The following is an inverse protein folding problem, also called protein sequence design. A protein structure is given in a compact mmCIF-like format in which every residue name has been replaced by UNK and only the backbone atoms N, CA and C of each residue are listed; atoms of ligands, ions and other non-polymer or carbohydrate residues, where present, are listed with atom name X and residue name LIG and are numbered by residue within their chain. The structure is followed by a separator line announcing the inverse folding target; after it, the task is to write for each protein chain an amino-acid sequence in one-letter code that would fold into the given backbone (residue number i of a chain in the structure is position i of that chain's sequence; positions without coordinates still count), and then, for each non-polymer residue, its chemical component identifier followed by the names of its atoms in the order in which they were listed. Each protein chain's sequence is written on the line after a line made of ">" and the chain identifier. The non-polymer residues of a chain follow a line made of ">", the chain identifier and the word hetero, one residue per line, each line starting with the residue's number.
data_IF_611620830185
#
_entry.id   IF_611620830185
#
_cell.length_a   1.000
_cell.length_b   1.000
_cell.length_c   1.000
_cell.angle_alpha   90.00
_cell.angle_beta   90.00
_cell.angle_gamma   90.00
#
_symmetry.space_group_name_H-M   'P 1'
#
loop_
_entity.id
_entity.type
_entity.pdbx_description
1 polymer ?
#
# COMPACT_ATOMS: atom_id res chain seq x y z
N UNK A 1 19.17 28.19 -3.46
CA UNK A 1 19.92 26.41 -3.48
C UNK A 1 20.76 26.28 -2.31
N UNK A 2 21.74 26.93 -1.31
CA UNK A 2 21.87 26.58 -0.49
C UNK A 2 21.06 27.23 1.15
N UNK A 3 20.37 27.96 0.20
CA UNK A 3 18.90 28.51 0.81
C UNK A 3 18.23 27.41 1.58
N UNK A 4 17.39 26.84 0.46
CA UNK A 4 16.69 25.55 0.69
C UNK A 4 16.75 23.93 1.03
N UNK A 5 17.78 24.04 0.90
CA UNK A 5 18.70 22.79 1.82
C UNK A 5 18.99 23.08 3.53
N UNK A 6 19.48 24.68 3.20
CA UNK A 6 19.81 24.74 5.22
C UNK A 6 18.23 25.25 5.45
N UNK A 7 17.14 25.41 4.55
CA UNK A 7 15.58 25.81 5.42
C UNK A 7 14.89 24.66 5.57
N UNK A 8 15.27 23.04 4.59
CA UNK A 8 15.00 22.02 5.32
C UNK A 8 15.64 21.32 6.18
N UNK A 9 16.88 21.44 6.24
CA UNK A 9 17.78 21.36 7.66
C UNK A 9 17.54 21.96 8.76
N UNK A 10 17.16 23.47 8.53
CA UNK A 10 16.52 24.18 9.61
C UNK A 10 15.49 23.73 9.88
N UNK A 11 14.63 23.62 9.00
CA UNK A 11 12.82 22.72 9.52
C UNK A 11 13.08 22.05 10.33
N UNK A 12 13.56 20.79 9.65
CA UNK A 12 13.76 19.67 10.72
C UNK A 12 14.13 19.69 12.14
N UNK A 13 15.56 20.73 12.02
CA UNK A 13 16.00 21.32 13.41
C UNK A 13 14.92 21.93 14.33
N UNK A 14 14.17 23.28 13.59
CA UNK A 14 13.03 23.70 14.61
C UNK A 14 11.89 22.88 14.87
N UNK A 15 11.83 22.04 14.20
CA UNK A 15 10.92 20.75 14.82
C UNK A 15 11.48 20.15 15.66
N UNK A 16 12.39 19.36 15.79
CA UNK A 16 13.45 18.73 16.80
C UNK A 16 13.93 20.25 18.39
N UNK A 17 13.27 20.70 18.22
CA UNK A 17 13.70 21.77 19.30
C UNK A 17 12.51 22.76 19.64
N UNK A 18 11.35 22.13 19.32
CA UNK A 18 9.89 22.89 19.88
C UNK A 18 9.15 21.79 21.32
N UNK A 19 8.88 22.52 22.25
CA UNK A 19 8.71 21.72 23.14
C UNK A 19 7.00 21.63 23.23
N UNK A 20 6.47 20.83 23.02
CA UNK A 20 5.17 20.37 22.47
C UNK A 20 3.63 21.46 23.51
N UNK A 21 4.28 22.65 23.67
CA UNK A 21 2.96 23.78 24.39
C UNK A 21 3.64 25.02 23.89
N UNK A 22 3.55 25.44 23.08
CA UNK A 22 2.83 26.81 22.76
C UNK A 22 3.41 27.29 21.20
N UNK A 23 2.54 26.87 20.24
CA UNK A 23 1.70 28.33 19.59
C UNK A 23 0.61 27.87 19.33
N UNK A 24 -0.23 28.84 19.36
CA UNK A 24 -1.60 28.87 19.46
C UNK A 24 -2.43 28.19 17.79
N UNK A 25 -2.47 26.86 17.69
CA UNK A 25 -3.43 26.30 16.99
C UNK A 25 -3.12 25.96 15.40
N UNK A 26 -1.58 26.16 14.89
CA UNK A 26 -0.89 25.28 13.83
C UNK A 26 0.51 24.70 14.33
N UNK A 27 0.64 23.44 13.89
CA UNK A 27 1.74 22.54 14.45
C UNK A 27 3.17 23.60 13.14
N UNK A 28 4.08 23.67 13.37
CA UNK A 28 5.35 24.11 12.27
C UNK A 28 4.99 23.48 10.96
N UNK A 29 4.80 22.02 11.04
CA UNK A 29 4.74 21.44 10.08
C UNK A 29 3.63 22.35 9.01
N UNK A 30 2.59 22.25 9.38
CA UNK A 30 1.56 22.88 8.72
C UNK A 30 1.93 24.14 7.99
N UNK A 31 2.79 25.16 8.54
CA UNK A 31 3.10 26.26 7.84
C UNK A 31 4.33 26.03 6.78
N UNK A 32 5.03 24.84 7.09
CA UNK A 32 5.69 24.36 5.69
C UNK A 32 4.72 23.64 4.68
N UNK A 33 4.21 22.97 5.04
CA UNK A 33 3.06 22.41 4.07
C UNK A 33 2.01 23.30 3.16
N UNK A 34 1.45 24.47 4.59
CA UNK A 34 0.97 25.27 3.73
C UNK A 34 1.99 26.45 2.37
N UNK A 35 3.25 26.23 2.87
CA UNK A 35 4.00 27.30 2.23
C UNK A 35 4.53 26.32 0.62
N UNK A 36 4.72 25.15 0.89
CA UNK A 36 4.74 24.33 -0.28
C UNK A 36 4.51 24.23 -0.89
N UNK A 37 2.56 23.63 -0.90
CA UNK A 37 1.81 23.64 -1.38
C UNK A 37 1.53 24.45 -2.52
N UNK A 38 1.76 26.01 -2.33
CA UNK A 38 2.00 27.05 -3.45
C UNK A 38 2.66 26.68 -4.57
N UNK A 39 3.75 25.92 -4.42
CA UNK A 39 4.61 25.81 -5.57
C UNK A 39 4.42 24.14 -6.04
N UNK A 40 3.65 23.08 -5.45
CA UNK A 40 3.59 22.15 -6.25
C UNK A 40 2.38 21.68 -5.75
N UNK A 41 1.68 22.32 -7.26
CA UNK A 41 0.05 22.11 -7.42
C UNK A 41 -0.38 20.73 -8.11
N UNK A 42 -1.46 20.32 -7.44
CA UNK A 42 -1.92 19.23 -7.89
C UNK A 42 -2.77 19.21 -9.59
N UNK A 43 -2.64 18.22 -10.85
CA UNK A 43 -2.32 17.78 -11.96
C UNK A 43 -1.21 18.75 -12.49
N UNK A 44 -0.46 19.15 -11.79
CA UNK A 44 0.89 20.09 -12.70
C UNK A 44 1.91 19.02 -12.40
N UNK A 45 2.80 18.69 -13.86
CA UNK A 45 3.99 18.24 -13.76
C UNK A 45 5.28 19.00 -13.34
N UNK A 46 6.18 18.45 -12.28
CA UNK A 46 7.48 19.49 -11.69
C UNK A 46 8.40 18.29 -12.14
N UNK A 47 9.56 19.30 -11.95
CA UNK A 47 10.90 18.46 -12.08
C UNK A 47 11.47 18.23 -11.08
N UNK A 48 11.86 16.91 -10.39
CA UNK A 48 12.22 16.80 -9.13
C UNK A 48 13.63 17.08 -9.04
N UNK A 49 13.77 17.82 -7.74
CA UNK A 49 14.83 18.79 -7.47
C UNK A 49 15.47 18.39 -6.70
N UNK A 50 15.93 17.31 -5.40
CA UNK A 50 16.08 16.63 -4.81
C UNK A 50 16.83 15.24 -4.89
N UNK A 51 17.02 14.61 -3.86
CA UNK A 51 17.36 12.92 -4.01
C UNK A 51 18.05 12.57 -5.19
N UNK A 52 17.39 11.09 -5.14
CA UNK A 52 17.76 10.16 -6.64
C UNK A 52 17.02 10.39 -7.40
N UNK A 53 16.30 10.85 -7.90
CA UNK A 53 15.22 10.64 -7.91
C UNK A 53 15.06 12.66 -8.93
N UNK A 54 16.32 12.82 -8.71
CA UNK A 54 16.43 14.77 -9.46
C UNK A 54 16.91 14.45 -10.59
N UNK A 55 15.86 15.74 -11.42
CA UNK A 55 15.92 15.78 -12.74
C UNK A 55 15.08 15.18 -13.31
N UNK A 56 13.99 14.49 -12.90
CA UNK A 56 13.05 13.31 -13.42
C UNK A 56 11.63 14.24 -13.43
N UNK A 57 10.91 14.08 -13.99
CA UNK A 57 9.53 14.46 -14.34
C UNK A 57 8.72 13.91 -13.35
N UNK A 58 7.49 14.64 -12.48
CA UNK A 58 7.18 14.32 -11.68
C UNK A 58 5.12 14.86 -11.93
N UNK A 59 4.59 14.02 -12.41
CA UNK A 59 2.96 14.83 -12.16
C UNK A 59 2.29 14.33 -10.72
N UNK A 60 1.81 15.04 -10.09
CA UNK A 60 1.39 15.38 -8.69
C UNK A 60 -0.06 14.72 -9.01
N UNK A 61 -0.63 13.75 -8.57
CA UNK A 61 -1.71 13.37 -8.62
C UNK A 61 -2.49 14.14 -8.10
N UNK A 62 -4.14 14.59 -9.19
CA UNK A 62 -4.76 15.57 -8.55
C UNK A 62 -5.96 14.45 -7.30
N UNK A 63 -6.18 14.79 -6.15
CA UNK A 63 -6.59 14.09 -5.11
C UNK A 63 -8.02 14.33 -4.97
N UNK A 64 -8.88 13.41 -4.88
CA UNK A 64 -10.27 13.67 -4.49
C UNK A 64 -10.56 15.13 -3.13
N UNK A 65 -11.25 15.95 -4.04
CA UNK A 65 -11.75 17.29 -2.78
C UNK A 65 -12.10 17.37 -0.87
N UNK A 66 -12.33 15.70 -0.85
CA UNK A 66 -11.84 15.53 1.04
C UNK A 66 -10.67 15.53 1.36
N UNK A 67 -9.73 15.18 0.84
CA UNK A 67 -8.46 15.43 1.32
C UNK A 67 -7.60 16.62 2.13
N UNK A 68 -8.92 17.55 2.32
CA UNK A 68 -8.84 19.01 2.96
C UNK A 68 -8.50 18.39 4.81
N UNK A 69 -9.26 17.21 4.62
CA UNK A 69 -9.32 16.92 6.08
C UNK A 69 -8.26 15.46 6.35
N UNK A 70 -7.33 15.39 5.66
CA UNK A 70 -6.29 13.87 5.79
C UNK A 70 -5.27 14.68 6.77
N UNK A 71 -4.58 13.46 7.62
CA UNK A 71 -3.92 13.97 8.36
C UNK A 71 -2.80 14.42 8.26
N UNK A 72 -1.98 15.23 8.83
CA UNK A 72 -1.01 15.98 7.82
C UNK A 72 0.13 15.38 7.32
N UNK A 73 0.52 14.07 7.49
CA UNK A 73 1.28 12.85 7.52
C UNK A 73 0.81 12.71 5.58
N UNK A 74 -0.15 12.89 4.95
CA UNK A 74 -0.66 11.84 3.36
C UNK A 74 -0.06 13.05 2.66
N UNK A 75 -0.54 14.52 3.42
CA UNK A 75 -0.41 15.71 2.71
C UNK A 75 1.10 16.01 2.64
N UNK A 76 2.08 15.79 3.54
CA UNK A 76 3.59 15.69 3.33
C UNK A 76 4.27 15.03 2.74
N UNK A 77 3.52 13.75 2.35
CA UNK A 77 4.22 12.57 1.80
C UNK A 77 3.85 12.95 0.15
N UNK A 78 2.99 13.43 -0.56
CA UNK A 78 3.17 14.00 -1.78
C UNK A 78 4.04 14.75 -2.38
N UNK A 79 4.22 15.87 -0.86
CA UNK A 79 5.28 16.97 -1.34
C UNK A 79 6.80 16.27 -0.99
N UNK A 80 6.93 15.18 -0.67
CA UNK A 80 8.36 14.98 -0.26
C UNK A 80 8.91 14.08 -1.13
N UNK A 81 7.74 13.50 -2.53
CA UNK A 81 7.44 12.98 -3.34
C UNK A 81 7.94 13.34 -4.14
N UNK A 82 7.50 14.93 -4.75
CA UNK A 82 7.54 15.89 -5.86
C UNK A 82 9.07 16.52 -5.68
N UNK A 83 9.30 16.93 -4.14
CA UNK A 83 11.10 17.02 -4.00
C UNK A 83 11.64 16.13 -4.14
N UNK A 84 11.27 15.03 -4.42
CA UNK A 84 12.19 13.58 -4.13
C UNK A 84 13.05 13.29 -2.90
N UNK A 85 12.22 13.26 -1.49
CA UNK A 85 12.62 13.39 -0.52
C UNK A 85 12.00 11.85 -0.12
N UNK A 86 11.08 11.26 -0.58
CA UNK A 86 10.23 10.56 0.08
C UNK A 86 10.82 9.13 0.05
N UNK A 87 10.57 8.71 1.09
CA UNK A 87 11.83 6.87 1.43
C UNK A 87 13.11 7.18 0.99
N UNK A 88 13.84 8.38 1.32
CA UNK A 88 15.51 8.57 0.43
C UNK A 88 16.37 7.28 1.02
N UNK A 89 15.92 6.86 2.35
CA UNK A 89 16.74 5.40 2.47
C UNK A 89 16.49 4.34 1.80
N UNK A 90 15.21 3.48 1.30
CA UNK A 90 14.75 3.05 0.12
C UNK A 90 15.52 2.95 -1.03
N UNK A 91 15.17 4.67 -1.87
CA UNK A 91 15.72 4.92 -2.80
C UNK A 91 17.68 4.58 -3.10
N UNK A 92 18.00 4.93 -2.02
CA UNK A 92 19.72 4.50 -1.96
C UNK A 92 19.92 3.20 -1.98
N UNK A 93 19.38 2.36 -1.05
CA UNK A 93 19.33 0.65 -0.80
C UNK A 93 18.66 0.41 -2.44
N UNK A 94 18.00 0.48 -3.31
CA UNK A 94 17.49 0.41 -4.56
C UNK A 94 18.76 0.90 -5.89
N UNK A 95 19.03 1.64 -5.48
CA UNK A 95 20.16 2.41 -6.24
C UNK A 95 21.63 1.62 -5.92
N UNK A 96 21.83 1.25 -5.08
CA UNK A 96 22.78 0.23 -5.00
C UNK A 96 22.50 -1.03 -4.75
N UNK A 97 21.58 -1.75 -5.09
CA UNK A 97 21.08 -3.54 -5.40
C UNK A 97 21.42 -3.64 -6.94
N UNK A 98 20.33 -2.58 -7.49
CA UNK A 98 20.04 -3.05 -8.94
C UNK A 98 21.31 -1.91 -9.57
N UNK A 99 21.65 -2.89 -10.57
CA UNK A 99 22.40 -2.97 -11.44
C UNK A 99 21.82 -2.02 -13.26
N UNK A 100 23.10 -1.36 -13.87
CA UNK A 100 22.41 -1.18 -15.33
C UNK A 100 22.42 -2.35 -16.36
N UNK A 101 21.30 -2.17 -17.01
CA UNK A 101 21.06 -3.98 -17.36
C UNK A 101 19.84 -5.00 -17.27
N UNK A 102 19.62 -4.33 -16.41
CA UNK A 102 19.32 -5.54 -15.22
C UNK A 102 17.77 -5.56 -15.51
N UNK A 103 16.76 -6.64 -15.50
CA UNK A 103 15.39 -6.75 -15.54
C UNK A 103 15.14 -6.61 -13.95
N UNK A 104 14.12 -5.90 -13.84
CA UNK A 104 13.44 -6.12 -12.42
C UNK A 104 12.05 -5.87 -12.57
N UNK A 105 11.30 -6.50 -11.41
CA UNK A 105 10.27 -6.23 -10.92
C UNK A 105 10.08 -5.62 -10.14
N UNK A 106 8.39 -4.78 -10.05
CA UNK A 106 7.72 -3.88 -9.23
C UNK A 106 6.90 -4.58 -9.13
N UNK A 107 5.81 -5.01 -7.77
CA UNK A 107 5.16 -5.74 -7.57
C UNK A 107 4.30 -5.05 -6.60
N UNK A 108 3.49 -4.51 -7.06
CA UNK A 108 2.81 -3.12 -6.26
C UNK A 108 3.32 -1.75 -6.10
N UNK A 109 3.12 -1.45 -7.68
CA UNK A 109 4.09 0.04 -8.32
C UNK A 109 3.22 1.05 -8.38
N UNK A 110 2.23 0.91 -7.58
CA UNK A 110 1.55 1.96 -6.78
C UNK A 110 1.55 3.06 -8.36
N UNK A 111 1.69 4.80 -8.12
CA UNK A 111 1.97 6.21 -8.43
C UNK A 111 3.21 5.86 -9.22
N UNK A 112 3.75 4.59 -9.16
CA UNK A 112 5.56 4.95 -10.19
C UNK A 112 6.48 4.79 -9.37
N UNK A 113 6.79 5.66 -8.05
CA UNK A 113 7.88 6.71 -7.75
C UNK A 113 9.08 5.56 -7.76
N UNK A 114 8.77 4.36 -7.41
CA UNK A 114 9.85 3.02 -7.42
C UNK A 114 10.20 2.71 -9.04
N UNK A 115 8.64 2.38 -9.64
CA UNK A 115 8.91 2.31 -10.87
C UNK A 115 10.11 2.92 -12.00
N UNK A 116 9.76 4.29 -11.86
CA UNK A 116 10.80 5.09 -12.62
C UNK A 116 12.08 5.39 -11.97
N UNK A 117 12.25 5.06 -10.44
CA UNK A 117 13.69 5.30 -10.43
C UNK A 117 14.28 3.98 -10.91
N UNK A 118 13.68 2.71 -10.64
CA UNK A 118 14.41 1.30 -11.35
C UNK A 118 14.88 1.22 -12.66
N UNK A 119 13.66 2.14 -13.70
CA UNK A 119 13.71 2.30 -15.09
C UNK A 119 14.95 3.08 -15.04
N UNK A 120 15.07 4.48 -14.64
CA UNK A 120 16.44 4.85 -14.72
C UNK A 120 17.82 4.28 -14.09
N UNK A 121 17.62 3.19 -13.38
CA UNK A 121 18.86 2.89 -12.97
C UNK A 121 19.84 1.75 -14.11
N UNK A 122 18.84 0.59 -13.97
CA UNK A 122 18.60 0.01 -15.20
C UNK A 122 18.96 0.57 -16.69
N UNK A 123 18.42 1.37 -17.23
CA UNK A 123 18.56 1.92 -18.54
C UNK A 123 18.05 1.52 -19.53
N UNK A 124 18.41 1.98 -20.68
CA UNK A 124 17.52 1.15 -22.03
C UNK A 124 18.22 -0.30 -22.42
N UNK A 125 19.20 -0.53 -21.54
CA UNK A 125 19.70 -1.87 -21.82
C UNK A 125 18.68 -3.18 -21.04
N UNK A 126 18.17 -2.08 -19.68
CA UNK A 126 17.32 -2.96 -18.89
C UNK A 126 15.86 -3.00 -18.78
N UNK A 127 15.33 -3.73 -18.38
CA UNK A 127 13.54 -4.03 -18.21
C UNK A 127 13.14 -3.88 -17.26
N UNK A 128 11.61 -2.96 -16.64
CA UNK A 128 10.89 -2.53 -15.50
C UNK A 128 9.89 -3.66 -16.21
N UNK A 129 9.11 -4.53 -15.32
CA UNK A 129 7.82 -5.37 -15.38
C UNK A 129 7.30 -4.29 -13.91
N UNK A 130 5.67 -3.75 -14.03
CA UNK A 130 5.08 -3.35 -12.93
C UNK A 130 3.94 -3.90 -13.15
N UNK A 131 3.30 -4.22 -11.43
CA UNK A 131 2.25 -4.92 -11.48
C UNK A 131 1.82 -4.50 -10.31
N UNK A 132 0.69 -3.60 -11.01
CA UNK A 132 -0.38 -2.57 -10.08
C UNK A 132 -1.93 -2.61 -10.16
N UNK A 133 -2.40 -3.50 -9.36
CA UNK A 133 -4.09 -4.08 -9.90
C UNK A 133 -5.22 -2.48 -9.67
N UNK A 134 -4.55 -1.93 -9.17
CA UNK A 134 -5.62 -0.10 -8.93
C UNK A 134 -5.61 0.39 -10.54
N UNK A 135 -6.73 0.52 -11.03
CA UNK A 135 -7.03 1.44 -12.91
C UNK A 135 -6.47 2.74 -12.41
N UNK A 136 -7.00 3.17 -11.20
CA UNK A 136 -6.49 4.74 -11.18
C UNK A 136 -5.40 5.02 -10.82
N UNK A 137 -4.40 4.05 -9.73
CA UNK A 137 -2.93 4.35 -10.07
C UNK A 137 -2.37 4.07 -11.10
N UNK A 138 -2.37 2.73 -12.22
CA UNK A 138 -2.18 3.08 -13.31
C UNK A 138 -2.03 3.91 -14.05
N UNK A 139 -2.76 4.65 -14.53
CA UNK A 139 -3.28 6.04 -15.03
C UNK A 139 -2.51 6.83 -14.92
N UNK A 140 -1.81 7.39 -13.69
CA UNK A 140 -0.99 7.75 -13.18
C UNK A 140 0.01 7.26 -13.63
N UNK A 141 0.94 6.44 -13.29
CA UNK A 141 1.99 5.42 -13.69
C UNK A 141 2.17 5.62 -14.97
N UNK A 142 1.16 5.86 -16.06
CA UNK A 142 1.42 5.80 -17.84
C UNK A 142 1.57 7.52 -17.74
N UNK A 143 1.11 7.93 -16.95
CA UNK A 143 1.72 9.43 -16.68
C UNK A 143 3.02 9.89 -16.84
N UNK A 144 3.68 9.05 -15.43
CA UNK A 144 4.94 9.36 -15.35
C UNK A 144 6.04 8.90 -16.15
N UNK A 145 5.55 7.83 -16.69
CA UNK A 145 6.46 6.75 -17.84
C UNK A 145 6.46 7.73 -18.42
N UNK A 146 5.40 8.27 -19.20
CA UNK A 146 5.01 9.23 -21.33
C UNK A 146 6.33 10.64 -20.57
N UNK A 147 5.75 11.20 -19.03
CA UNK A 147 7.06 12.52 -18.90
C UNK A 147 7.95 11.90 -19.04
N UNK A 148 8.75 11.25 -18.66
CA UNK A 148 9.67 10.55 -18.38
C UNK A 148 10.61 10.08 -20.03
N UNK A 149 9.96 9.88 -21.02
CA UNK A 149 10.14 9.03 -22.29
C UNK A 149 10.59 7.47 -21.54
N UNK A 150 10.19 7.15 -20.38
CA UNK A 150 10.90 5.48 -20.80
C UNK A 150 10.28 4.40 -21.36
N UNK A 151 11.25 4.05 -22.08
CA UNK A 151 10.84 2.75 -23.39
C UNK A 151 10.62 1.18 -22.80
N UNK A 152 11.80 1.14 -21.42
CA UNK A 152 12.29 0.67 -20.48
C UNK A 152 11.17 -0.45 -19.90
N UNK A 153 10.45 0.40 -19.41
CA UNK A 153 8.95 0.01 -18.78
C UNK A 153 7.66 -0.48 -19.52
N UNK A 154 7.43 -1.83 -18.46
CA UNK A 154 6.00 -2.33 -19.32
C UNK A 154 5.07 -2.45 -17.95
N UNK A 155 3.55 -2.76 -17.93
CA UNK A 155 2.54 -1.89 -16.78
C UNK A 155 1.85 -3.15 -17.26
N UNK A 156 1.21 -4.42 -15.99
CA UNK A 156 0.63 -5.18 -16.12
C UNK A 156 -0.60 -4.78 -15.11
N UNK A 157 -1.49 -4.33 -15.16
CA UNK A 157 -2.85 -3.72 -14.56
C UNK A 157 -3.41 -5.17 -14.12
N UNK A 158 -2.88 -5.92 -13.02
CA UNK A 158 -2.97 -7.12 -12.47
C UNK A 158 -2.37 -7.58 -10.98
N UNK A 159 -2.97 -7.91 -9.84
CA UNK A 159 -2.13 -8.20 -8.77
C UNK A 159 -1.55 -9.35 -8.72
N UNK A 160 -0.14 -9.73 -8.14
CA UNK A 160 0.68 -10.68 -8.42
C UNK A 160 0.14 -11.85 -7.01
N UNK A 161 -0.34 -13.39 -7.74
CA UNK A 161 -0.63 -13.91 -7.13
C UNK A 161 -0.04 -15.65 -6.70
N UNK A 162 -0.84 -16.73 -5.95
CA UNK A 162 -0.22 -17.80 -6.16
C UNK A 162 -0.42 -18.74 -7.21
N UNK A 163 -1.72 -18.31 -7.89
CA UNK A 163 -2.07 -18.57 -9.56
C UNK A 163 -2.65 -17.69 -10.03
N UNK A 164 -3.06 -17.68 -11.52
CA UNK A 164 -3.74 -16.98 -12.16
C UNK A 164 -5.43 -16.87 -11.81
N UNK A 165 -6.42 -16.13 -11.34
CA UNK A 165 -7.24 -16.43 -10.82
C UNK A 165 -8.06 -14.83 -10.83
N UNK A 166 -9.60 -14.37 -10.08
CA UNK A 166 -10.02 -13.48 -10.31
C UNK A 166 -10.09 -13.31 -8.39
N UNK A 167 -9.99 -11.85 -7.61
CA UNK A 167 -10.26 -11.67 -6.91
C UNK A 167 -10.96 -10.52 -6.13
N UNK A 168 -11.28 -10.78 -5.53
CA UNK A 168 -12.01 -9.42 -4.61
C UNK A 168 -10.74 -8.50 -4.15
N UNK A 169 -10.89 -7.04 -4.40
CA UNK A 169 -10.38 -6.46 -3.83
C UNK A 169 -10.71 -5.30 -3.09
N UNK A 170 -9.74 -4.56 -2.46
CA UNK A 170 -10.38 -3.54 -1.41
C UNK A 170 -9.88 -2.42 -1.40
N UNK A 171 -10.36 -1.43 -1.99
CA UNK A 171 -9.76 -0.12 -2.46
C UNK A 171 -10.41 1.15 -1.65
N UNK A 172 -9.34 2.10 -1.07
CA UNK A 172 -9.99 2.74 -0.51
C UNK A 172 -10.20 4.48 -1.14
N UNK A 173 -11.64 4.93 -1.04
CA UNK A 173 -11.87 5.76 -2.17
C UNK A 173 -11.48 7.24 -1.70
N UNK A 174 -10.22 7.07 -0.90
CA UNK A 174 -9.61 8.57 -0.84
C UNK A 174 -7.90 8.08 -1.22
N UNK A 175 -7.40 6.76 -1.32
CA UNK A 175 -5.84 6.76 -1.09
C UNK A 175 -5.90 5.71 -1.95
N UNK A 176 -4.56 6.20 -2.71
CA UNK A 176 -3.63 4.63 -3.55
C UNK A 176 -3.43 3.32 -2.95
N UNK A 177 -4.31 3.20 -1.80
CA UNK A 177 -4.16 2.09 -0.96
C UNK A 177 -4.96 0.93 -1.34
N UNK A 178 -4.84 -0.08 -1.69
CA UNK A 178 -5.82 -1.50 -1.56
C UNK A 178 -4.86 -2.28 -1.57
N UNK A 179 -6.27 -3.83 -1.07
CA UNK A 179 -5.81 -4.77 -0.71
C UNK A 179 -6.31 -6.06 -0.79
N UNK A 180 -5.76 -7.25 -1.53
CA UNK A 180 -6.65 -8.43 -1.40
C UNK A 180 -7.56 -8.97 -0.42
N UNK A 181 -8.66 -8.89 -0.79
CA UNK A 181 -9.97 -8.95 0.11
C UNK A 181 -9.90 -10.68 0.49
N UNK A 182 -9.27 -10.87 1.45
CA UNK A 182 -9.13 -12.24 1.96
C UNK A 182 -9.87 -12.84 2.66
N UNK A 183 -10.39 -13.88 3.21
CA UNK A 183 -11.64 -13.96 4.43
C UNK A 183 -11.28 -13.41 5.70
N UNK A 184 -10.02 -13.39 5.86
CA UNK A 184 -9.23 -12.79 7.18
C UNK A 184 -9.50 -11.38 7.36
N UNK A 185 -9.14 -10.45 6.83
CA UNK A 185 -9.44 -9.03 6.68
C UNK A 185 -10.66 -8.60 6.40
N UNK A 186 -11.53 -9.39 5.83
CA UNK A 186 -12.37 -8.92 5.52
C UNK A 186 -13.25 -9.41 7.30
N UNK A 187 -12.92 -10.51 7.54
CA UNK A 187 -13.53 -11.48 8.80
C UNK A 187 -12.78 -10.18 10.02
N UNK A 188 -11.75 -9.38 10.07
CA UNK A 188 -10.83 -8.54 11.00
C UNK A 188 -11.59 -7.16 10.61
N UNK A 189 -12.04 -6.80 9.98
CA UNK A 189 -12.90 -5.26 9.31
C UNK A 189 -14.48 -5.76 9.86
N UNK A 190 -14.89 -6.78 9.68
CA UNK A 190 -16.40 -7.09 9.89
C UNK A 190 -16.07 -7.62 11.70
N UNK A 191 -15.22 -7.92 12.06
CA UNK A 191 -15.07 -8.57 13.90
C UNK A 191 -14.36 -6.86 13.88
N UNK A 192 -14.15 -6.25 13.48
CA UNK A 192 -13.82 -4.65 14.34
C UNK A 192 -15.01 -3.99 14.44
N UNK A 193 -16.12 -4.23 13.36
CA UNK A 193 -17.24 -3.83 13.25
C UNK A 193 -18.53 -4.35 14.16
N UNK A 194 -18.14 -5.63 14.60
CA UNK A 194 -18.74 -6.73 15.11
C UNK A 194 -18.35 -7.35 16.32
N UNK A 195 -17.17 -7.26 17.02
CA UNK A 195 -16.13 -7.95 18.54
C UNK A 195 -16.67 -6.55 19.18
N UNK A 196 -17.42 -5.29 19.44
CA UNK A 196 -17.92 -4.57 20.05
C UNK A 196 -19.47 -5.73 20.73
N UNK A 197 -20.23 -6.27 19.92
CA UNK A 197 -21.07 -7.13 19.96
C UNK A 197 -21.24 -8.39 20.36
N UNK A 198 -19.77 -8.96 20.91
CA UNK A 198 -19.99 -10.73 21.40
C UNK A 198 -20.22 -10.82 22.58
N UNK A 199 -20.05 -9.61 23.31
CA UNK A 199 -21.00 -10.01 24.71
C UNK A 199 -22.29 -10.30 25.03
N UNK A 200 -22.72 -9.65 23.87
CA UNK A 200 -24.39 -9.92 23.83
C UNK A 200 -24.85 -10.94 22.92
N UNK A 201 -24.39 -11.04 21.96
CA UNK A 201 -24.81 -12.00 20.82
C UNK A 201 -24.03 -13.57 20.82
N UNK A 202 -25.38 -14.82 20.33
CA UNK A 202 -24.78 -16.24 20.62
C UNK A 202 -23.28 -16.33 19.12
N UNK A 203 -22.63 -16.96 19.79
CA UNK A 203 -20.96 -17.21 18.50
C UNK A 203 -21.79 -18.32 17.13
N UNK A 204 -22.75 -19.24 17.07
CA UNK A 204 -23.19 -20.01 16.53
C UNK A 204 -23.81 -18.57 15.29
N UNK A 205 -25.10 -17.74 15.69
CA UNK A 205 -25.52 -17.38 14.91
C UNK A 205 -24.47 -16.14 13.67
N UNK A 206 -23.55 -15.81 14.26
CA UNK A 206 -22.43 -15.32 14.10
C UNK A 206 -21.75 -15.38 12.70
N UNK A 207 -21.70 -16.86 12.58
CA UNK A 207 -20.87 -16.96 11.36
C UNK A 207 -22.25 -17.43 9.81
N UNK A 208 -23.63 -17.77 10.46
CA UNK A 208 -24.23 -17.81 9.45
C UNK A 208 -24.27 -16.23 8.82
N UNK A 209 -24.06 -15.45 9.67
CA UNK A 209 -24.35 -13.63 8.93
C UNK A 209 -22.88 -13.05 8.64
N UNK A 210 -22.08 -13.82 8.41
CA UNK A 210 -21.04 -13.23 7.86
C UNK A 210 -20.65 -13.36 6.26
N UNK A 211 -21.43 -14.46 5.85
CA UNK A 211 -21.27 -14.89 4.29
C UNK A 211 -22.43 -13.84 3.68
N UNK A 212 -23.80 -13.91 4.29
CA UNK A 212 -24.65 -13.44 3.56
C UNK A 212 -25.06 -11.80 3.91
N UNK A 213 -24.57 -11.03 4.63
CA UNK A 213 -24.91 -9.87 5.44
C UNK A 213 -23.51 -9.25 4.86
N UNK A 214 -22.64 -9.81 4.86
CA UNK A 214 -21.23 -8.70 4.27
C UNK A 214 -21.74 -7.58 2.56
N UNK A 215 -22.42 -8.25 2.07
CA UNK A 215 -22.73 -7.59 0.81
C UNK A 215 -23.73 -6.52 0.76
N UNK A 216 -24.50 -6.58 2.15
CA UNK A 216 -25.81 -6.11 1.97
C UNK A 216 -24.57 -4.36 2.76
N UNK A 217 -23.52 -4.52 4.32
CA UNK A 217 -23.19 -3.55 4.62
C UNK A 217 -22.15 -2.99 4.03
N UNK A 218 -21.45 -3.67 2.87
CA UNK A 218 -20.58 -3.13 2.45
C UNK A 218 -21.02 -1.98 1.00
N UNK A 219 -22.28 -2.72 0.33
CA UNK A 219 -23.26 -2.02 -0.86
C UNK A 219 -23.58 -0.73 -0.39
N UNK A 220 -23.80 -0.43 0.82
CA UNK A 220 -23.92 0.87 1.68
C UNK A 220 -25.75 0.34 2.07
N UNK A 221 -26.17 -0.75 1.55
CA UNK A 221 -27.38 -1.25 2.77
C UNK A 221 -27.50 -1.26 3.99
N UNK A 222 -27.29 -0.69 4.65
CA UNK A 222 -27.34 -0.55 6.17
C UNK A 222 -28.34 -0.68 7.05
N UNK A 223 -29.62 -0.21 6.09
CA UNK A 223 -30.82 -0.58 6.79
C UNK A 223 -31.31 -1.65 6.97
N UNK A 224 -31.43 -2.29 5.30
CA UNK A 224 -31.48 -3.87 4.86
C UNK A 224 -30.49 -4.55 5.64
N UNK A 225 -29.16 -4.54 5.78
CA UNK A 225 -28.86 -5.48 7.01
C UNK A 225 -29.05 -4.94 8.50
N UNK A 226 -29.81 -3.76 8.78
CA UNK A 226 -30.31 -3.44 10.37
C UNK A 226 -31.54 -4.64 10.09
N UNK A 227 -32.40 -4.03 8.82
CA UNK A 227 -33.65 -5.35 9.00
C UNK A 227 -33.71 -6.36 9.06
N UNK A 228 -32.29 -6.99 8.17
CA UNK A 228 -32.64 -8.59 8.45
C UNK A 228 -32.15 -8.87 9.49
N UNK A 229 -31.13 -8.51 10.26
CA UNK A 229 -30.69 -8.95 11.52
C UNK A 229 -31.68 -8.73 12.46
N UNK A 230 -32.53 -7.71 12.57
CA UNK A 230 -33.64 -7.24 13.31
C UNK A 230 -34.51 -8.42 13.04
N UNK A 231 -35.08 -8.91 12.06
CA UNK A 231 -36.12 -10.42 11.58
C UNK A 231 -35.55 -11.74 12.29
N UNK A 232 -34.12 -11.90 11.98
CA UNK A 232 -33.92 -13.24 12.55
C UNK A 232 -33.84 -12.49 14.05
N UNK A 233 -33.21 -11.95 14.76
CA UNK A 233 -33.25 -11.67 16.46
C UNK A 233 -34.23 -11.32 16.95
N UNK A 234 -35.75 -11.36 16.61
CA UNK A 234 -36.75 -11.25 16.80
C UNK A 234 -37.43 -12.83 16.81
N UNK A 235 -36.57 -13.53 15.72
CA UNK A 235 -37.52 -15.27 15.46
C UNK A 235 -36.82 -15.82 16.42
N UNK A 236 -35.00 -15.59 16.97
CA UNK A 236 -34.93 -16.32 17.69
C UNK A 236 -35.06 -16.01 19.13
N UNK A 237 -35.49 -14.65 19.72
CA UNK A 237 -35.89 -14.25 21.16
C UNK A 237 -37.29 -13.69 21.25
N UNK A 238 -37.78 -13.94 20.27
CA UNK A 238 -39.35 -13.28 20.31
C UNK A 238 -39.72 -11.99 20.68
N UNK A 239 -40.86 -11.23 21.00
CA UNK A 239 -41.17 -10.14 21.19
C UNK A 239 -40.59 -9.42 22.83
N UNK A 240 -39.96 -10.13 23.37
CA UNK A 240 -39.97 -9.87 25.03
C UNK A 240 -38.31 -9.71 25.81
N UNK A 241 -37.41 -9.75 24.74
CA UNK A 241 -36.18 -9.44 25.49
C UNK A 241 -35.19 -9.09 24.23
N UNK A 242 -35.01 -7.36 24.16
CA UNK A 242 -33.69 -6.56 23.72
C UNK A 242 -34.71 -4.97 23.75
N UNK A 243 -34.09 -4.58 25.14
CA UNK A 243 -34.42 -3.13 25.04
C UNK A 243 -33.64 -2.06 24.12
N UNK A 244 -35.11 -1.92 23.18
CA UNK A 244 -35.16 -1.00 22.25
C UNK A 244 -34.07 0.71 22.22
N UNK A 245 -33.81 0.69 23.15
CA UNK A 245 -32.86 1.73 23.21
C UNK A 245 -31.78 1.19 23.09
N UNK A 246 -31.11 -0.11 23.14
CA UNK A 246 -29.69 -0.68 23.55
C UNK A 246 -29.60 -0.57 21.78
N UNK A 247 -30.95 -1.52 21.32
CA UNK A 247 -30.08 -1.69 19.55
C UNK A 247 -30.60 -0.82 18.85
N UNK A 248 -30.95 0.12 19.26
CA UNK A 248 -30.97 1.94 18.62
C UNK A 248 -30.46 2.64 18.40
N UNK A 249 -28.70 2.37 19.93
CA UNK A 249 -27.90 3.06 19.64
C UNK A 249 -26.97 2.17 19.18
N UNK A 250 -27.11 0.78 18.95
CA UNK A 250 -26.31 -0.41 18.12
C UNK A 250 -26.46 0.35 16.50
N UNK A 251 -27.96 0.79 16.29
CA UNK A 251 -28.34 0.95 15.17
C UNK A 251 -27.96 2.25 14.41
N UNK A 252 -27.30 3.46 15.62
CA UNK A 252 -26.86 4.71 15.66
C UNK A 252 -25.25 4.45 14.67
N UNK A 253 -24.43 3.55 16.09
CA UNK A 253 -23.20 3.37 16.33
C UNK A 253 -22.95 2.68 14.56
N UNK A 254 -23.32 1.55 14.05
CA UNK A 254 -23.27 1.04 13.00
C UNK A 254 -23.63 2.28 11.60
N UNK A 255 -24.42 3.17 11.70
CA UNK A 255 -24.58 4.24 10.94
C UNK A 255 -23.35 5.40 11.18
N UNK A 256 -22.95 5.90 12.38
CA UNK A 256 -22.01 6.39 12.05
C UNK A 256 -20.89 5.67 11.71
N UNK A 257 -20.55 4.68 12.33
CA UNK A 257 -18.98 3.54 11.67
C UNK A 257 -19.50 3.70 10.23
N UNK A 258 -20.68 3.38 8.86
CA UNK A 258 -20.88 3.45 7.97
C UNK A 258 -20.35 4.36 7.31
N UNK A 259 -19.95 5.66 8.04
CA UNK A 259 -19.34 7.20 7.47
C UNK A 259 -18.14 6.86 7.66
N UNK A 260 -16.98 5.96 8.01
CA UNK A 260 -15.94 5.32 7.69
C UNK A 260 -15.75 4.45 6.82
N UNK A 261 -16.97 3.63 6.72
CA UNK A 261 -16.86 2.41 5.63
C UNK A 261 -16.94 2.78 4.45
N UNK A 262 -18.06 3.90 3.91
CA UNK A 262 -18.87 4.28 2.79
C UNK A 262 -16.92 5.11 2.08
N UNK A 263 -15.95 4.88 2.69
CA UNK A 263 -14.37 5.27 2.29
C UNK A 263 -14.15 3.73 1.33
N UNK A 264 -14.58 2.87 1.19
CA UNK A 264 -13.78 2.03 0.54
C UNK A 264 -14.83 0.89 -0.59
N UNK A 265 -13.96 0.80 -1.89
CA UNK A 265 -14.63 0.20 -3.17
C UNK A 265 -14.49 -1.44 -3.23
N UNK A 266 -15.06 -2.39 -3.00
CA UNK A 266 -14.60 -3.45 -3.84
C UNK A 266 -15.01 -3.71 -5.56
N UNK A 267 -14.28 -4.13 -6.02
CA UNK A 267 -13.42 -4.30 -7.56
C UNK A 267 -13.47 -5.86 -7.67
N UNK A 268 -13.77 -6.95 -8.37
CA UNK A 268 -13.18 -7.48 -9.39
C UNK A 268 -11.55 -7.37 -9.70
N UNK A 269 -10.59 -7.89 -9.63
CA UNK A 269 -9.27 -7.63 -10.56
C UNK A 269 -8.92 -9.09 -11.25
N UNK A 270 -7.95 -9.13 -11.93
CA UNK A 270 -7.32 -10.20 -12.50
C UNK A 270 -5.96 -10.03 -11.52
N UNK A 271 -5.79 -11.70 -10.68
CA UNK A 271 -4.48 -12.33 -10.02
C UNK A 271 -3.60 -12.95 -11.28
N UNK A 272 -2.26 -12.77 -10.83
CA UNK A 272 -1.42 -13.50 -12.13
C UNK A 272 -0.52 -14.53 -11.29
N UNK A 273 0.26 -15.70 -11.94
CA UNK A 273 1.01 -16.29 -11.51
C UNK A 273 2.55 -15.71 -12.39
N UNK A 274 3.30 -14.95 -11.22
CA UNK A 274 4.93 -14.82 -12.08
C UNK A 274 5.34 -15.94 -12.72
N UNK A 275 6.02 -17.13 -12.00
CA UNK A 275 5.81 -18.51 -12.81
C UNK A 275 5.73 -18.62 -14.49
N UNK A 276 3.82 -18.88 -14.41
CA UNK A 276 3.70 -18.81 -15.36
C UNK A 276 3.63 -17.62 -16.52
N UNK A 277 4.44 -16.40 -16.13
CA UNK A 277 4.47 -14.90 -16.65
C UNK A 277 5.90 -15.21 -17.39
N UNK A 278 6.56 -15.77 -16.58
CA UNK A 278 8.07 -16.11 -16.96
C UNK A 278 8.36 -17.04 -18.03
N UNK A 279 7.37 -18.10 -17.44
CA UNK A 279 7.27 -19.58 -18.91
C UNK A 279 7.09 -18.63 -20.19
N UNK A 280 6.40 -18.03 -20.22
CA UNK A 280 5.72 -17.70 -21.56
C UNK A 280 5.52 -15.98 -22.06
N UNK A 281 5.28 -15.30 -20.99
CA UNK A 281 5.17 -13.71 -21.44
C UNK A 281 6.51 -12.79 -20.75
N UNK A 282 7.06 -13.01 -20.29
CA UNK A 282 8.07 -12.25 -19.58
C UNK A 282 9.04 -12.61 -19.40
N UNK A 283 10.57 -11.69 -19.25
CA UNK A 283 11.86 -12.10 -19.05
C UNK A 283 11.67 -13.01 -17.80
N UNK A 284 12.87 -13.50 -17.29
CA UNK A 284 13.10 -13.75 -15.80
C UNK A 284 13.42 -12.81 -14.83
N UNK A 285 13.78 -12.29 -13.55
CA UNK A 285 14.32 -10.70 -12.92
C UNK A 285 15.29 -11.39 -12.68
N UNK A 286 16.28 -9.77 -12.33
CA UNK A 286 17.40 -10.18 -11.37
C UNK A 286 17.25 -9.61 -10.55
N UNK A 287 16.26 -8.59 -10.03
CA UNK A 287 15.77 -7.84 -8.87
C UNK A 287 14.29 -7.84 -8.92
N UNK A 288 13.72 -8.07 -7.46
CA UNK A 288 12.47 -7.75 -7.30
C UNK A 288 12.10 -6.77 -6.31
N UNK A 289 11.36 -6.17 -6.55
CA UNK A 289 10.62 -5.05 -5.29
C UNK A 289 8.96 -5.49 -5.04
N UNK A 290 8.81 -5.94 -3.53
CA UNK A 290 7.42 -6.30 -3.43
C UNK A 290 7.23 -5.03 -2.23
N UNK A 291 5.59 -4.75 -2.71
CA UNK A 291 5.70 -3.64 -1.65
C UNK A 291 3.63 -3.49 -1.82
N UNK A 292 3.01 -4.43 -1.20
CA UNK A 292 1.74 -4.96 -1.56
C UNK A 292 1.48 -5.34 -0.43
N UNK A 293 -0.57 -4.60 -0.17
CA UNK A 293 -0.43 -4.38 1.44
C UNK A 293 -0.76 -5.88 1.89
N UNK A 294 -0.34 -6.75 2.69
CA UNK A 294 -0.42 -7.90 3.31
C UNK A 294 -0.46 -9.23 2.54
N UNK A 295 -0.21 -8.95 0.99
CA UNK A 295 -0.49 -9.96 -0.20
C UNK A 295 0.86 -10.75 -0.09
N UNK A 296 2.19 -10.31 0.32
CA UNK A 296 3.79 -10.77 -0.09
C UNK A 296 3.76 -12.30 -0.11
N UNK A 297 3.20 -12.88 1.17
CA UNK A 297 3.13 -14.49 0.53
C UNK A 297 2.30 -15.13 -0.31
N UNK A 298 1.53 -14.93 -0.73
CA UNK A 298 0.92 -15.22 -1.86
C UNK A 298 1.66 -14.64 -3.25
N UNK A 299 1.91 -13.78 -2.98
CA UNK A 299 2.99 -13.02 -4.48
C UNK A 299 4.03 -14.36 -4.76
N UNK A 300 4.64 -14.42 -3.33
CA UNK A 300 6.14 -15.56 -3.28
C UNK A 300 5.40 -16.73 -3.74
N UNK A 301 4.85 -17.39 -3.15
CA UNK A 301 4.01 -18.60 -3.59
C UNK A 301 3.73 -19.04 -5.09
N UNK A 302 3.23 -17.80 -5.82
CA UNK A 302 3.34 -17.78 -7.29
C UNK A 302 4.75 -17.32 -8.18
N UNK A 303 5.70 -17.47 -7.57
CA UNK A 303 6.73 -17.05 -7.94
C UNK A 303 8.18 -18.32 -8.13
N UNK A 304 7.74 -19.78 -7.40
CA UNK A 304 8.72 -20.29 -6.05
C UNK A 304 9.10 -20.84 -7.31
N UNK A 305 9.15 -21.58 -8.48
CA UNK A 305 9.79 -21.77 -10.06
C UNK A 305 10.45 -20.85 -10.52
N UNK A 306 10.67 -19.52 -10.33
CA UNK A 306 11.08 -18.14 -10.79
C UNK A 306 12.29 -18.28 -10.08
N UNK A 307 11.93 -18.08 -8.37
CA UNK A 307 13.18 -17.83 -7.18
C UNK A 307 14.33 -18.83 -7.09
N UNK A 308 13.38 -20.17 -7.38
CA UNK A 308 14.57 -21.50 -7.64
C UNK A 308 15.13 -21.61 -8.34
N UNK A 309 15.12 -21.26 -9.50
CA UNK A 309 16.14 -21.13 -10.56
C UNK A 309 16.73 -20.42 -11.09
N UNK A 310 16.40 -18.81 -10.80
CA UNK A 310 17.53 -17.43 -11.31
C UNK A 310 17.25 -16.65 -10.44
N UNK A 311 17.13 -16.99 -9.04
CA UNK A 311 17.55 -16.31 -7.88
C UNK A 311 17.93 -14.99 -7.76
N UNK A 312 16.89 -14.50 -7.88
CA UNK A 312 16.94 -12.54 -7.95
C UNK A 312 17.14 -12.68 -6.72
N UNK A 313 17.31 -10.85 -6.83
CA UNK A 313 17.67 -10.33 -5.48
C UNK A 313 16.13 -9.50 -4.85
N UNK A 314 15.89 -9.96 -3.28
CA UNK A 314 14.47 -9.76 -3.22
C UNK A 314 14.39 -8.26 -2.25
N UNK A 315 13.79 -7.06 -2.62
CA UNK A 315 13.73 -6.45 -1.49
C UNK A 315 11.87 -6.36 -1.61
N UNK A 316 11.38 -6.36 -0.28
CA UNK A 316 10.35 -6.81 0.18
C UNK A 316 9.55 -5.82 1.44
N UNK A 317 8.62 -5.19 1.49
CA UNK A 317 7.64 -4.09 2.17
C UNK A 317 7.10 -5.72 2.82
N UNK A 318 6.93 -5.46 4.34
CA UNK A 318 5.89 -6.89 4.78
C UNK A 318 5.29 -5.70 6.02
N UNK A 319 4.18 -5.38 5.77
CA UNK A 319 2.79 -4.99 7.04
C UNK A 319 3.13 -5.73 8.28
N UNK A 320 3.59 -7.20 8.41
CA UNK A 320 3.27 -7.71 10.01
C UNK A 320 4.32 -8.76 9.83
N UNK A 321 4.51 -8.85 11.39
CA UNK A 321 5.20 -9.65 11.99
C UNK A 321 4.50 -11.32 11.54
N UNK A 322 3.80 -11.58 11.52
CA UNK A 322 3.41 -12.92 11.09
C UNK A 322 3.73 -13.11 9.74
N UNK A 323 3.69 -11.99 8.82
CA UNK A 323 3.71 -12.45 7.24
C UNK A 323 5.30 -12.58 7.17
N UNK A 324 6.10 -11.83 8.49
CA UNK A 324 7.74 -11.68 7.86
C UNK A 324 8.25 -13.66 8.57
N UNK A 325 7.53 -14.11 9.26
CA UNK A 325 7.45 -15.80 9.83
C UNK A 325 6.95 -16.58 8.61
N UNK A 326 6.11 -16.00 7.62
CA UNK A 326 5.46 -16.96 6.61
C UNK A 326 6.54 -16.94 5.02
N UNK A 327 6.77 -15.37 4.95
CA UNK A 327 8.05 -15.16 4.21
C UNK A 327 9.21 -15.96 4.43
N UNK A 328 10.03 -15.96 5.70
CA UNK A 328 11.13 -16.54 5.96
C UNK A 328 10.66 -18.10 5.91
N UNK A 329 9.92 -18.54 6.16
CA UNK A 329 9.48 -19.89 5.69
C UNK A 329 9.61 -20.33 4.01
N UNK A 330 8.65 -19.77 3.10
CA UNK A 330 8.59 -19.88 2.16
C UNK A 330 10.20 -19.91 1.43
N UNK A 331 11.02 -18.88 1.89
CA UNK A 331 12.13 -18.44 0.91
C UNK A 331 13.13 -19.69 1.67
N UNK A 332 13.54 -19.83 2.74
CA UNK A 332 14.12 -20.71 3.15
C UNK A 332 13.71 -22.25 2.54
N UNK A 333 12.45 -22.59 2.32
CA UNK A 333 11.98 -24.34 1.02
C UNK A 333 12.75 -23.68 -0.08
N UNK A 334 12.65 -22.16 -0.62
CA UNK A 334 13.55 -22.11 -2.48
C UNK A 334 14.52 -22.39 -1.99
N UNK A 335 15.76 -21.88 -0.81
CA UNK A 335 16.74 -22.44 -0.69
C UNK A 335 17.44 -21.24 -1.50
N UNK A 336 18.77 -21.08 -1.03
CA UNK A 336 19.80 -19.97 -1.77
C UNK A 336 19.73 -18.51 -1.13
N UNK A 337 18.92 -18.02 -0.20
CA UNK A 337 18.38 -16.94 0.00
C UNK A 337 18.99 -16.66 1.41
N UNK A 338 19.52 -15.77 1.69
CA UNK A 338 20.12 -15.03 3.25
C UNK A 338 18.66 -13.81 3.16
N UNK A 339 18.23 -13.33 4.65
CA UNK A 339 17.68 -12.63 4.99
C UNK A 339 17.96 -11.79 5.95
N UNK A 340 18.18 -10.72 6.02
CA UNK A 340 18.40 -9.74 6.40
C UNK A 340 17.67 -8.40 6.36
N UNK A 341 17.18 -8.26 8.29
CA UNK A 341 16.37 -6.85 8.44
C UNK A 341 16.69 -5.71 8.05
N UNK A 342 16.81 -5.15 7.33
CA UNK A 342 17.04 -3.24 7.10
C UNK A 342 16.30 -2.51 8.25
N UNK A 343 17.19 -2.48 9.64
CA UNK A 343 16.42 -1.19 10.25
C UNK A 343 17.59 0.10 9.97
N UNK A 344 17.39 0.15 8.54
CA UNK A 344 18.16 1.50 8.09
C UNK A 344 19.32 1.46 7.91
N UNK A 345 20.38 0.93 8.52
CA UNK A 345 21.35 1.87 9.81
C UNK A 345 22.66 0.97 8.47
N UNK A 346 21.89 -0.36 8.05
CA UNK A 346 22.66 -0.65 6.31
C UNK A 346 22.73 -0.60 4.96
N UNK A 347 22.10 0.61 5.23
CA UNK A 347 22.11 1.27 3.69
C UNK A 347 22.96 1.04 2.96
N UNK A 348 24.05 1.56 3.72
CA UNK A 348 25.12 2.06 3.21
C UNK A 348 26.15 0.88 2.66
N UNK A 349 25.93 -0.70 3.29
CA UNK A 349 26.93 -1.58 3.35
C UNK A 349 26.05 -2.93 1.96
N UNK A 350 24.67 -2.29 1.64
CA UNK A 350 23.71 -3.30 1.20
C UNK A 350 24.02 -4.28 -0.03
N UNK A 351 25.08 -3.08 -0.53
CA UNK A 351 25.69 -4.44 -1.86
C UNK A 351 26.99 -5.38 -1.62
N UNK A 352 27.25 -5.57 -0.17
CA UNK A 352 27.66 -6.53 -0.09
C UNK A 352 27.48 -7.72 0.64
N UNK A 353 26.09 -7.57 0.96
CA UNK A 353 25.45 -9.07 1.54
C UNK A 353 24.52 -9.90 0.48
N UNK A 354 25.26 -10.71 0.78
CA UNK A 354 24.40 -12.27 -0.61
C UNK A 354 23.26 -12.48 -0.32
N UNK A 355 22.50 -12.84 -1.78
CA UNK A 355 21.02 -13.28 -0.98
C UNK A 355 19.98 -12.79 -0.84
N UNK A 356 20.09 -11.32 -0.66
CA UNK A 356 18.94 -10.73 0.38
C UNK A 356 17.93 -10.68 0.07
N UNK A 357 16.69 -10.41 1.31
CA UNK A 357 15.46 -10.58 1.61
C UNK A 357 15.90 -9.21 2.38
N UNK A 358 15.05 -8.14 2.56
CA UNK A 358 15.04 -7.04 3.13
C UNK A 358 13.44 -6.32 3.64
N UNK A 359 13.16 -6.40 4.67
CA UNK A 359 11.88 -5.74 5.53
C UNK A 359 11.61 -4.58 6.17
N UNK A 360 10.61 -4.06 6.02
CA UNK A 360 10.26 -2.27 6.66
C UNK A 360 9.44 -2.42 7.61
N UNK A 361 8.88 -0.98 8.10
CA UNK A 361 9.16 -0.87 9.28
C UNK A 361 7.87 -1.21 10.33
N UNK A 362 8.45 -2.12 10.82
CA UNK A 362 7.10 -2.16 12.12
C UNK A 362 7.13 -1.29 12.90
N UNK A 363 7.20 -0.12 12.54
CA UNK A 363 6.13 0.93 13.47
C UNK A 363 6.90 2.76 12.51
N UNK A 364 6.09 2.63 11.65
CA UNK A 364 6.32 3.67 10.79
C UNK A 364 5.00 4.85 10.35
#
# INVERSE_FOLDING_TARGET
>A
MKIIIKAAKFFFYLISLIPLRSVHNKKPSHLFIDFISRFYVQGQTVKIKFGINRGLKWHIPQSSDNELYAMDYERLEKYLIALGLYEYKLQKALKRLIKSGQICYDIGGNIGFFTVLMSRITGSRGKVYVFEPMVSNVEILKIQIKNNNLDNVAIYNKAVTSQNTRLKFIEHNNRSIGQIADNGLIFFEINNALDRFSEELLPENIELWKENKFNLFINGRIDSLINEISMELQQIYGNQSFKSERINLLWEQLRQKRRRFSSFTISEIDGICIDDMVDNTINPPDFIKIDIEGAEALALNGMIKTLTKYHPTIFIELHSSNLAVEVKEILGKVGGYEIFDLNFNYVDYIDKLPGIICIPNIYG
#
